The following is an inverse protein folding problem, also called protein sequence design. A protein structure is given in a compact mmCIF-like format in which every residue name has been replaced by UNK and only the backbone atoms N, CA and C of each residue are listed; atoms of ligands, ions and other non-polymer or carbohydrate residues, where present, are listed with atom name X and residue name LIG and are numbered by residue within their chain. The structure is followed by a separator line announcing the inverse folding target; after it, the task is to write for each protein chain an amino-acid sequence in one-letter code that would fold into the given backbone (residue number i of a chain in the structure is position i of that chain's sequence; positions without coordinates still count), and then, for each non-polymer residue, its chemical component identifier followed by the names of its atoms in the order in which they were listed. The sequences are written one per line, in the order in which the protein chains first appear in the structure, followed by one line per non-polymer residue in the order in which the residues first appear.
data_IF_603606188779
#
_entry.id   IF_603606188779
#
_cell.length_a   1.000
_cell.length_b   1.000
_cell.length_c   1.000
_cell.angle_alpha   90.00
_cell.angle_beta   90.00
_cell.angle_gamma   90.00
#
_symmetry.space_group_name_H-M   'P 1'
#
loop_
_entity.id
_entity.type
_entity.pdbx_description
1 polymer ?
#
# COMPACT_ATOMS: atom_id res chain seq x y z
N UNK A 1 -20.36 10.47 19.31
CA UNK A 1 -18.53 10.25 18.57
C UNK A 1 -18.89 9.15 17.65
N UNK A 2 -18.28 8.98 16.52
CA UNK A 2 -18.28 7.85 15.57
C UNK A 2 -17.16 7.46 14.75
N UNK A 3 -16.81 5.72 15.24
CA UNK A 3 -15.51 5.30 14.91
C UNK A 3 -15.86 4.55 13.57
N UNK A 4 -14.66 5.04 12.48
CA UNK A 4 -14.80 3.93 11.75
C UNK A 4 -13.63 3.29 11.78
N UNK A 5 -13.88 1.79 11.47
CA UNK A 5 -12.53 0.87 11.94
C UNK A 5 -12.12 0.51 10.24
N UNK A 6 -12.61 0.96 9.43
CA UNK A 6 -11.74 0.52 8.15
C UNK A 6 -10.96 1.80 7.64
N UNK A 7 -11.58 3.29 8.27
CA UNK A 7 -10.38 4.32 7.50
C UNK A 7 -9.48 4.44 9.19
N UNK A 8 -9.48 3.78 9.88
CA UNK A 8 -8.84 4.04 11.66
C UNK A 8 -8.83 5.63 11.87
N UNK A 9 -10.41 5.56 11.70
CA UNK A 9 -10.53 7.22 11.95
C UNK A 9 -12.00 7.53 13.39
N UNK A 10 -11.85 8.50 13.95
CA UNK A 10 -12.49 8.64 14.52
C UNK A 10 -13.46 10.27 14.50
N UNK A 11 -14.43 10.19 14.82
CA UNK A 11 -15.59 11.69 14.57
C UNK A 11 -15.84 11.93 15.91
N UNK A 12 -15.44 12.59 16.49
CA UNK A 12 -15.65 13.50 17.37
C UNK A 12 -16.25 15.04 17.32
N UNK A 13 -17.70 15.16 17.71
CA UNK A 13 -18.50 16.08 17.98
C UNK A 13 -17.99 17.00 19.01
N UNK A 14 -17.43 18.27 19.19
CA UNK A 14 -17.05 18.72 20.11
C UNK A 14 -18.40 20.17 20.84
N UNK A 15 -19.16 19.73 21.79
CA UNK A 15 -20.31 20.37 22.20
C UNK A 15 -20.05 21.22 22.94
N UNK A 16 -18.22 21.04 23.38
CA UNK A 16 -18.55 22.28 24.99
C UNK A 16 -17.17 23.14 23.85
N UNK A 17 -17.41 24.48 24.61
CA UNK A 17 -16.98 25.24 24.59
C UNK A 17 -15.38 25.57 24.79
N UNK A 18 -14.68 24.63 26.05
CA UNK A 18 -13.29 24.51 26.91
C UNK A 18 -13.30 22.75 26.50
N UNK A 19 -12.76 22.04 25.62
CA UNK A 19 -11.85 20.58 25.49
C UNK A 19 -10.92 21.37 25.11
N UNK A 20 -9.74 21.12 26.00
CA UNK A 20 -8.35 20.99 25.35
C UNK A 20 -8.12 19.52 24.78
N UNK A 21 -8.06 19.77 23.36
CA UNK A 21 -7.72 18.48 22.39
C UNK A 21 -6.20 17.88 22.61
N UNK A 22 -5.39 18.44 23.11
CA UNK A 22 -4.33 18.12 23.29
C UNK A 22 -4.12 16.71 24.34
N UNK A 23 -4.70 16.96 25.64
CA UNK A 23 -5.52 16.06 26.85
C UNK A 23 -6.09 14.91 25.94
N UNK A 24 -7.44 15.11 25.28
CA UNK A 24 -8.02 14.03 24.23
C UNK A 24 -7.05 12.85 24.05
N UNK A 25 -5.57 13.96 23.06
CA UNK A 25 -5.07 12.90 22.50
C UNK A 25 -4.22 12.03 23.31
N UNK A 26 -4.21 12.76 24.30
CA UNK A 26 -2.62 12.16 25.42
C UNK A 26 -3.77 11.15 26.38
N UNK A 27 -4.81 10.81 26.27
CA UNK A 27 -6.02 10.05 27.04
C UNK A 27 -5.71 8.68 25.91
N UNK A 28 -5.99 9.29 24.58
CA UNK A 28 -5.66 8.05 23.69
C UNK A 28 -4.40 7.23 23.87
N UNK A 29 -3.08 8.24 23.35
CA UNK A 29 -2.03 7.34 23.49
C UNK A 29 -2.14 6.52 24.91
N UNK A 30 -2.12 6.98 25.78
CA UNK A 30 -2.20 6.00 26.87
C UNK A 30 -2.91 4.73 26.70
N UNK A 31 -4.03 4.69 26.40
CA UNK A 31 -5.56 3.84 26.20
C UNK A 31 -4.77 3.07 24.95
N UNK A 32 -3.39 3.16 24.31
CA UNK A 32 -3.46 2.68 23.62
C UNK A 32 -3.68 2.40 21.95
N UNK A 33 -4.14 3.91 21.40
CA UNK A 33 -4.66 4.61 20.62
C UNK A 33 -3.73 5.89 20.13
N UNK A 34 -2.86 5.64 19.37
CA UNK A 34 -1.72 6.97 19.76
C UNK A 34 -2.33 7.62 18.10
N UNK A 35 -3.06 8.71 18.08
CA UNK A 35 -3.92 9.39 17.58
C UNK A 35 -3.20 10.60 16.93
N UNK A 36 -3.57 10.96 15.91
CA UNK A 36 -3.30 12.27 15.60
C UNK A 36 -4.72 12.97 15.01
N UNK A 37 -4.53 14.67 15.28
CA UNK A 37 -5.78 15.66 14.85
C UNK A 37 -5.70 15.62 13.29
N UNK A 38 -6.70 15.57 12.91
CA UNK A 38 -7.14 15.58 11.43
C UNK A 38 -7.78 16.24 10.93
N UNK A 39 -7.09 17.87 10.56
CA UNK A 39 -7.74 18.52 10.02
C UNK A 39 -8.00 18.34 8.59
N UNK A 40 -9.38 18.68 8.85
CA UNK A 40 -9.58 17.95 6.92
C UNK A 40 -9.26 19.11 5.90
N UNK A 41 -8.13 19.54 5.95
CA UNK A 41 -7.39 19.86 4.82
C UNK A 41 -7.23 18.62 3.73
N UNK A 42 -7.91 18.78 2.94
CA UNK A 42 -8.06 17.47 1.84
C UNK A 42 -7.40 17.48 0.73
N UNK A 43 -6.56 18.97 0.67
CA UNK A 43 -5.53 18.92 -0.07
C UNK A 43 -4.24 18.50 1.13
N UNK A 44 -4.18 18.43 2.01
CA UNK A 44 -3.04 17.92 2.56
C UNK A 44 -3.06 16.53 2.89
N UNK A 45 -4.31 15.61 2.78
CA UNK A 45 -4.58 14.35 3.12
C UNK A 45 -4.26 14.04 1.60
N UNK A 46 -4.35 14.38 0.36
CA UNK A 46 -3.89 14.30 -1.02
C UNK A 46 -2.34 14.45 -0.65
N UNK A 47 -1.57 15.42 -0.69
CA UNK A 47 0.33 15.74 -1.00
C UNK A 47 0.35 14.21 -0.03
N UNK A 48 -0.05 14.10 1.34
CA UNK A 48 0.41 13.06 1.69
C UNK A 48 0.01 11.54 1.67
N UNK A 49 -0.69 10.73 0.91
CA UNK A 49 -1.41 9.90 0.26
C UNK A 49 -0.07 10.04 -0.89
N UNK A 50 0.21 10.90 -1.72
CA UNK A 50 0.80 10.83 -2.65
C UNK A 50 2.34 10.51 -2.67
N UNK A 51 2.93 11.46 -1.41
CA UNK A 51 4.26 10.74 -1.14
C UNK A 51 4.08 10.01 -0.03
N UNK A 52 3.25 9.63 0.49
CA UNK A 52 3.46 7.78 1.02
C UNK A 52 3.23 6.85 0.18
N UNK A 53 2.54 7.11 -1.14
CA UNK A 53 3.18 6.07 -2.22
C UNK A 53 3.80 6.17 -3.07
N UNK A 54 4.68 7.22 -3.06
CA UNK A 54 6.01 7.15 -3.79
C UNK A 54 7.12 6.91 -3.03
N UNK A 55 7.54 7.34 -1.75
CA UNK A 55 8.12 6.67 -0.99
C UNK A 55 7.66 4.70 -0.55
N UNK A 56 6.71 4.72 -0.67
CA UNK A 56 6.57 3.26 -0.96
C UNK A 56 7.03 2.54 -1.89
N UNK A 57 6.33 3.26 -3.29
CA UNK A 57 7.06 2.98 -4.78
C UNK A 57 8.63 2.73 -5.02
N UNK A 58 9.40 3.55 -4.56
CA UNK A 58 10.65 4.34 -4.49
C UNK A 58 11.33 3.15 -3.34
N UNK A 59 10.97 2.80 -2.57
CA UNK A 59 11.55 1.46 -1.31
C UNK A 59 10.72 -0.08 -2.20
N UNK A 60 9.66 0.25 -3.16
CA UNK A 60 10.05 -1.28 -3.69
C UNK A 60 10.95 -1.58 -4.70
N UNK A 61 11.25 -0.02 -5.27
CA UNK A 61 12.61 -0.72 -6.24
C UNK A 61 13.71 -0.50 -6.12
N UNK A 62 14.37 -0.05 -4.74
CA UNK A 62 15.28 -0.04 -3.85
C UNK A 62 15.47 -1.78 -3.21
N UNK A 63 14.35 -2.20 -2.91
CA UNK A 63 14.40 -3.89 -2.47
C UNK A 63 14.23 -5.11 -4.03
N UNK A 64 13.88 -4.11 -4.81
CA UNK A 64 13.94 -5.05 -5.98
C UNK A 64 15.40 -5.03 -6.60
N UNK A 65 16.09 -3.74 -6.73
CA UNK A 65 17.03 -3.95 -7.42
C UNK A 65 18.35 -4.20 -6.65
N UNK A 66 18.18 -4.29 -5.35
CA UNK A 66 19.22 -5.40 -4.41
C UNK A 66 18.59 -7.23 -4.40
N UNK A 67 17.71 -7.21 -4.71
CA UNK A 67 17.14 -8.53 -5.21
C UNK A 67 17.36 -9.46 -6.31
N UNK A 68 17.68 -8.22 -7.28
CA UNK A 68 18.07 -9.03 -8.52
C UNK A 68 19.25 -8.73 -8.60
N UNK A 69 19.99 -8.16 -7.97
CA UNK A 69 21.83 -7.69 -7.54
C UNK A 69 22.01 -8.89 -6.87
N UNK A 70 21.68 -9.32 -5.76
CA UNK A 70 21.79 -10.88 -5.07
C UNK A 70 21.80 -12.00 -5.93
N UNK A 71 20.50 -12.21 -6.31
CA UNK A 71 20.22 -13.27 -7.44
C UNK A 71 20.99 -13.58 -8.97
N UNK A 72 21.54 -12.66 -9.07
CA UNK A 72 22.37 -12.23 -10.33
C UNK A 72 23.57 -13.35 -10.01
N UNK A 73 23.99 -12.27 -8.49
CA UNK A 73 25.57 -13.04 -8.29
C UNK A 73 25.23 -14.78 -7.70
N UNK A 74 24.46 -14.63 -7.26
CA UNK A 74 23.90 -16.36 -6.83
C UNK A 74 24.02 -17.05 -7.77
N UNK A 75 23.45 -16.41 -9.32
CA UNK A 75 23.10 -17.84 -10.09
C UNK A 75 24.50 -17.70 -10.57
N UNK A 76 25.33 -16.44 -10.79
CA UNK A 76 27.16 -16.78 -11.69
C UNK A 76 27.69 -17.79 -10.12
N UNK A 77 27.05 -17.86 -9.00
CA UNK A 77 28.00 -18.63 -8.13
C UNK A 77 27.52 -20.01 -8.60
N UNK A 78 26.28 -20.05 -8.70
CA UNK A 78 26.11 -21.36 -8.68
C UNK A 78 26.47 -22.12 -10.36
N UNK A 79 26.77 -20.87 -11.76
CA UNK A 79 27.56 -21.81 -12.34
C UNK A 79 28.54 -21.95 -12.36
N UNK A 80 29.74 -21.13 -12.02
CA UNK A 80 31.19 -21.22 -11.23
C UNK A 80 30.79 -22.60 -10.30
N UNK A 81 30.32 -23.07 -9.43
CA UNK A 81 30.39 -24.29 -8.83
C UNK A 81 30.08 -25.56 -9.46
N UNK A 82 29.44 -25.26 -11.01
CA UNK A 82 29.05 -26.37 -11.79
C UNK A 82 30.12 -26.64 -12.66
N UNK A 83 31.30 -25.81 -12.40
CA UNK A 83 32.68 -25.36 -13.40
C UNK A 83 32.19 -24.69 -14.65
N UNK A 84 31.04 -24.01 -14.74
CA UNK A 84 30.61 -23.44 -16.43
C UNK A 84 31.80 -22.35 -16.49
N UNK A 85 31.98 -21.42 -14.98
CA UNK A 85 32.99 -20.42 -15.37
C UNK A 85 33.66 -20.76 -13.90
N UNK A 86 34.97 -20.22 -14.79
CA UNK A 86 36.30 -20.31 -13.64
C UNK A 86 36.56 -19.46 -12.95
N UNK A 87 35.81 -18.89 -12.10
CA UNK A 87 35.92 -18.00 -10.71
C UNK A 87 35.88 -18.59 -9.83
N UNK A 88 37.04 -18.68 -8.98
CA UNK A 88 37.04 -19.45 -7.50
C UNK A 88 36.50 -18.41 -6.54
N UNK A 89 36.30 -17.39 -6.60
CA UNK A 89 35.60 -16.60 -5.33
C UNK A 89 34.28 -16.46 -5.63
N UNK A 90 33.54 -16.76 -6.81
CA UNK A 90 32.03 -17.02 -7.05
C UNK A 90 31.72 -18.47 -6.78
N UNK A 91 32.33 -19.43 -6.43
CA UNK A 91 32.27 -20.60 -5.86
C UNK A 91 32.80 -21.35 -4.71
N UNK A 92 32.88 -19.88 -3.81
CA UNK A 92 33.15 -20.47 -2.65
C UNK A 92 32.34 -20.29 -1.38
N UNK A 93 31.88 -20.71 -0.58
CA UNK A 93 31.11 -21.37 0.24
C UNK A 93 30.62 -19.94 1.41
N UNK A 94 31.74 -18.90 1.54
CA UNK A 94 31.42 -18.11 2.96
C UNK A 94 30.63 -17.25 1.66
N UNK A 95 31.19 -17.28 0.40
CA UNK A 95 30.78 -16.01 -0.47
C UNK A 95 28.84 -16.53 -0.74
N UNK A 96 28.37 -17.48 -1.15
CA UNK A 96 27.17 -17.74 -0.85
C UNK A 96 26.33 -17.39 0.62
N UNK A 97 27.30 -17.86 1.78
CA UNK A 97 26.36 -17.68 3.14
C UNK A 97 26.66 -16.30 3.36
N UNK A 98 27.58 -15.14 2.73
CA UNK A 98 27.14 -14.07 2.97
C UNK A 98 25.67 -13.42 1.79
N UNK A 99 25.94 -13.64 0.67
CA UNK A 99 24.74 -13.11 -0.31
C UNK A 99 23.26 -13.73 0.31
N UNK A 100 23.14 -15.02 0.77
CA UNK A 100 22.26 -15.86 1.72
C UNK A 100 22.05 -14.79 2.86
N UNK A 101 22.99 -14.25 3.88
CA UNK A 101 22.81 -13.38 5.09
C UNK A 101 22.04 -12.13 4.57
N UNK A 102 22.89 -11.47 3.24
CA UNK A 102 22.41 -10.27 3.09
C UNK A 102 20.90 -10.48 2.77
N UNK A 103 20.69 -11.47 1.64
CA UNK A 103 19.23 -11.70 0.76
C UNK A 103 18.34 -11.77 2.06
N UNK A 104 18.81 -12.40 3.78
CA UNK A 104 17.76 -12.32 4.19
C UNK A 104 17.44 -11.43 5.27
N UNK A 105 18.71 -10.21 5.77
CA UNK A 105 18.41 -8.91 6.50
C UNK A 105 17.97 -7.43 5.76
N UNK A 106 18.51 -7.92 4.49
CA UNK A 106 17.93 -6.27 3.66
C UNK A 106 16.39 -6.77 3.11
N UNK A 107 16.34 -7.56 1.48
CA UNK A 107 14.96 -7.72 1.31
C UNK A 107 14.18 -8.67 1.73
N UNK A 108 14.41 -9.77 2.38
CA UNK A 108 13.63 -10.90 2.90
C UNK A 108 13.29 -10.40 3.76
N UNK A 109 14.19 -9.21 5.29
CA UNK A 109 13.75 -9.36 6.30
C UNK A 109 12.21 -9.06 6.70
N UNK A 110 11.17 -8.26 5.66
CA UNK A 110 10.13 -8.31 5.76
C UNK A 110 8.99 -9.26 5.67
N UNK A 111 9.40 -10.26 4.96
CA UNK A 111 8.87 -11.29 4.76
C UNK A 111 8.90 -12.52 5.93
N UNK A 112 10.18 -12.78 6.46
CA UNK A 112 10.25 -13.27 7.68
C UNK A 112 9.97 -13.12 8.82
N UNK A 113 9.97 -11.98 8.96
CA UNK A 113 9.50 -11.07 10.34
C UNK A 113 7.88 -11.35 9.89
N UNK A 114 7.27 -11.11 8.92
CA UNK A 114 5.76 -11.06 8.50
C UNK A 114 4.84 -13.00 8.86
N UNK A 115 5.85 -13.68 8.32
CA UNK A 115 5.36 -15.26 7.87
C UNK A 115 5.55 -15.59 9.51
N UNK A 116 6.66 -14.89 10.47
CA UNK A 116 6.78 -15.62 11.66
C UNK A 116 5.61 -15.14 12.68
N UNK A 117 5.23 -13.86 12.55
CA UNK A 117 3.93 -13.31 13.51
C UNK A 117 2.71 -13.39 12.90
N UNK A 118 2.93 -14.09 11.35
CA UNK A 118 1.13 -14.92 10.87
C UNK A 118 1.12 -15.90 11.85
N UNK A 119 2.26 -16.64 11.14
CA UNK A 119 2.50 -18.25 11.78
C UNK A 119 2.49 -18.30 13.76
N UNK A 120 2.97 -17.63 14.47
CA UNK A 120 2.34 -17.42 15.82
C UNK A 120 1.28 -16.91 16.05
N UNK A 121 0.34 -16.35 15.18
CA UNK A 121 -1.45 -16.20 15.47
C UNK A 121 -2.30 -16.73 15.20
N UNK A 122 -1.48 -17.87 14.74
CA UNK A 122 -2.30 -19.34 13.98
C UNK A 122 -3.31 -18.57 12.77
N UNK A 123 -2.68 -17.72 12.09
CA UNK A 123 -3.13 -17.62 10.77
C UNK A 123 -2.14 -17.50 9.65
N UNK A 124 -1.62 -18.33 9.71
CA UNK A 124 -0.49 -18.56 8.82
C UNK A 124 -0.90 -17.75 7.02
N UNK A 125 0.17 -17.44 6.54
CA UNK A 125 -0.47 -17.09 5.21
C UNK A 125 0.92 -17.76 4.20
N UNK A 126 1.23 -17.07 2.57
CA UNK A 126 2.00 -17.50 1.74
C UNK A 126 3.63 -16.86 2.33
N UNK A 127 3.82 -15.74 3.15
CA UNK A 127 4.71 -15.73 4.06
C UNK A 127 5.57 -16.85 5.07
N UNK A 128 4.58 -17.23 5.50
CA UNK A 128 4.64 -18.05 6.97
C UNK A 128 5.45 -19.46 6.12
N UNK A 129 4.83 -20.12 4.58
CA UNK A 129 5.33 -20.71 4.20
C UNK A 129 7.02 -20.55 3.82
N UNK A 130 7.43 -20.05 3.18
CA UNK A 130 8.56 -18.90 2.47
C UNK A 130 9.82 -19.12 3.54
N UNK A 131 8.68 -18.01 4.86
CA UNK A 131 10.02 -17.63 5.85
C UNK A 131 10.16 -19.70 6.31
N UNK A 132 9.58 -20.21 6.57
CA UNK A 132 9.98 -21.97 7.16
C UNK A 132 10.92 -22.56 6.29
N UNK A 133 10.65 -22.29 4.91
CA UNK A 133 11.40 -22.98 3.81
C UNK A 133 12.60 -22.44 3.87
N UNK A 134 13.06 -20.88 4.12
CA UNK A 134 13.86 -20.00 3.72
C UNK A 134 15.07 -20.36 5.03
N UNK A 135 14.53 -20.06 5.81
CA UNK A 135 15.36 -20.69 7.31
C UNK A 135 15.59 -21.75 7.79
N UNK A 136 14.89 -22.84 7.57
CA UNK A 136 15.27 -24.14 6.93
C UNK A 136 16.30 -24.52 6.57
N UNK A 137 16.17 -24.04 4.76
CA UNK A 137 17.38 -24.10 4.12
C UNK A 137 18.47 -23.59 4.58
N UNK A 138 18.47 -22.24 5.27
CA UNK A 138 19.54 -21.29 5.67
C UNK A 138 20.07 -22.15 7.02
N UNK A 139 19.56 -22.43 7.94
CA UNK A 139 19.97 -23.16 9.28
C UNK A 139 20.58 -24.83 8.87
N UNK A 140 20.57 -25.36 7.60
CA UNK A 140 20.83 -26.68 7.55
C UNK A 140 22.18 -26.59 6.67
N UNK A 141 22.18 -25.10 5.57
CA UNK A 141 23.30 -24.68 5.36
C UNK A 141 24.49 -24.38 6.48
N UNK A 142 24.25 -23.24 7.45
CA UNK A 142 24.86 -23.05 8.84
C UNK A 142 25.85 -24.11 9.11
N UNK A 143 24.58 -25.14 9.36
CA UNK A 143 25.05 -26.37 10.68
C UNK A 143 25.99 -27.26 9.59
N UNK A 144 25.75 -27.06 8.37
CA UNK A 144 27.12 -27.92 7.31
C UNK A 144 28.20 -27.27 7.36
N UNK A 145 28.16 -25.78 7.64
CA UNK A 145 29.57 -25.06 7.71
C UNK A 145 30.38 -24.85 8.67
N UNK A 146 29.08 -25.27 9.71
CA UNK A 146 29.72 -25.61 11.58
C UNK A 146 30.28 -26.74 11.36
N UNK A 147 29.60 -27.98 11.24
CA UNK A 147 29.88 -29.40 11.11
C UNK A 147 30.22 -29.84 9.79
N UNK A 148 31.37 -29.87 9.10
CA UNK A 148 31.89 -30.36 7.91
C UNK A 148 31.59 -31.85 7.81
N UNK A 149 31.79 -32.16 9.20
CA UNK A 149 31.62 -34.02 9.45
C UNK A 149 30.47 -34.68 9.25
N UNK A 150 29.30 -33.95 9.42
CA UNK A 150 28.34 -34.39 9.49
C UNK A 150 27.36 -34.67 7.99
N UNK A 151 28.36 -34.33 7.01
CA UNK A 151 27.75 -34.82 5.69
C UNK A 151 26.59 -33.97 5.34
N UNK A 152 25.66 -33.13 5.99
CA UNK A 152 24.79 -32.35 5.50
C UNK A 152 24.95 -31.41 4.41
N UNK A 153 24.12 -31.54 3.34
CA UNK A 153 23.88 -30.22 1.81
C UNK A 153 24.09 -29.08 2.54
N UNK A 154 24.68 -28.37 1.33
CA UNK A 154 24.79 -26.84 1.67
C UNK A 154 24.13 -26.18 0.78
N UNK A 155 22.94 -25.24 0.68
CA UNK A 155 22.13 -24.72 0.28
C UNK A 155 21.50 -23.60 0.82
N UNK A 156 22.99 -22.77 0.55
CA UNK A 156 23.11 -21.10 0.73
C UNK A 156 22.47 -20.78 -0.55
N UNK A 157 22.34 -20.86 -1.50
CA UNK A 157 22.29 -20.45 -2.73
C UNK A 157 20.38 -20.64 -2.90
N UNK A 158 19.21 -21.53 -2.21
CA UNK A 158 17.94 -21.51 -2.36
C UNK A 158 17.52 -20.10 -1.94
N UNK A 159 17.82 -20.13 -0.30
CA UNK A 159 17.50 -18.82 0.20
C UNK A 159 17.33 -17.66 -0.68
N UNK A 160 18.72 -17.54 -1.56
CA UNK A 160 18.79 -16.04 -2.04
C UNK A 160 17.66 -16.24 -3.60
N UNK A 161 17.42 -17.41 -4.02
CA UNK A 161 16.99 -17.50 -5.42
C UNK A 161 15.32 -17.51 -4.83
N UNK A 162 14.97 -18.27 -3.41
CA UNK A 162 13.76 -17.83 -3.50
C UNK A 162 13.07 -16.44 -3.07
N UNK A 163 13.88 -16.09 -2.33
CA UNK A 163 13.46 -14.90 -1.82
C UNK A 163 13.74 -13.73 -3.33
N UNK A 164 14.29 -13.65 -4.14
CA UNK A 164 14.83 -13.06 -5.17
C UNK A 164 13.27 -13.32 -6.34
N UNK A 165 12.74 -14.81 -6.01
CA UNK A 165 11.37 -14.88 -7.49
C UNK A 165 10.18 -14.06 -6.60
N UNK A 166 10.53 -14.23 -5.26
CA UNK A 166 9.25 -13.65 -4.66
C UNK A 166 9.14 -12.77 -4.13
N UNK A 167 10.09 -11.41 -4.35
CA UNK A 167 10.16 -9.56 -4.52
C UNK A 167 10.46 -9.36 -5.77
N UNK A 168 10.64 -9.95 -6.63
CA UNK A 168 9.90 -9.65 -8.38
C UNK A 168 8.63 -10.09 -8.46
N UNK A 169 8.08 -11.26 -7.96
CA UNK A 169 6.50 -11.61 -8.25
C UNK A 169 5.29 -10.03 -7.58
N UNK A 170 5.96 -10.13 -6.27
CA UNK A 170 5.44 -9.20 -5.07
C UNK A 170 5.82 -7.38 -5.76
N UNK A 171 6.72 -7.23 -6.96
CA UNK A 171 7.30 -5.78 -7.28
C UNK A 171 5.82 -5.66 -8.52
N UNK A 172 5.77 -6.67 -8.92
CA UNK A 172 4.56 -7.45 -10.44
C UNK A 172 3.30 -6.93 -10.11
N UNK A 173 3.36 -7.51 -9.05
CA UNK A 173 1.92 -7.48 -8.43
C UNK A 173 1.63 -6.28 -8.03
N UNK A 174 1.97 -5.53 -7.36
CA UNK A 174 1.79 -4.19 -6.48
C UNK A 174 2.03 -3.25 -7.92
N UNK A 175 3.11 -3.47 -8.59
CA UNK A 175 3.02 -2.29 -10.17
C UNK A 175 1.68 -2.22 -11.04
N UNK A 176 1.26 -3.91 -11.01
CA UNK A 176 -0.50 -3.79 -11.94
C UNK A 176 -1.74 -3.07 -10.96
N UNK A 177 -1.57 -3.50 -9.66
CA UNK A 177 -2.65 -2.67 -8.94
C UNK A 177 -2.28 -0.90 -8.51
N UNK A 178 -0.82 -0.51 -8.78
CA UNK A 178 -0.41 0.80 -8.67
C UNK A 178 -0.90 1.41 -9.88
N UNK A 179 -1.02 0.77 -11.05
CA UNK A 179 -1.19 1.18 -12.59
C UNK A 179 -3.17 1.22 -12.55
N UNK A 180 -3.30 0.26 -12.03
CA UNK A 180 -5.45 0.23 -11.82
C UNK A 180 -5.39 1.30 -10.73
N UNK A 181 -4.61 1.93 -9.96
CA UNK A 181 -5.24 3.09 -9.37
C UNK A 181 -5.24 4.51 -9.32
N UNK A 182 -4.25 4.63 -10.59
CA UNK A 182 -3.96 5.59 -11.18
C UNK A 182 -5.39 7.25 -11.03
N UNK A 183 -6.64 6.46 -11.40
CA UNK A 183 -8.18 7.21 -11.73
C UNK A 183 -8.44 7.80 -10.84
N UNK A 184 -7.85 7.65 -9.40
CA UNK A 184 -8.04 8.49 -8.19
C UNK A 184 -7.41 9.67 -8.71
N UNK A 185 -6.28 9.82 -8.61
CA UNK A 185 -5.44 11.03 -9.08
C UNK A 185 -6.34 11.98 -9.96
N UNK A 186 -6.69 11.56 -10.97
CA UNK A 186 -7.77 12.09 -12.08
C UNK A 186 -8.80 13.17 -11.50
N UNK A 187 -9.14 12.24 -10.86
CA UNK A 187 -10.27 13.50 -10.07
C UNK A 187 -10.18 14.04 -8.79
N UNK A 188 -8.61 13.78 -8.27
CA UNK A 188 -8.57 14.79 -7.35
C UNK A 188 -8.03 16.33 -8.30
N UNK A 189 -7.43 16.49 -9.80
CA UNK A 189 -7.26 17.03 -10.23
C UNK A 189 -8.30 17.50 -11.31
N UNK A 190 -9.72 17.54 -10.66
CA UNK A 190 -10.70 18.16 -10.89
C UNK A 190 -10.88 19.06 -10.22
N UNK A 191 -10.35 19.16 -8.89
CA UNK A 191 -10.21 20.53 -8.11
C UNK A 191 -9.19 21.88 -7.90
N UNK A 192 -9.74 22.84 -8.34
CA UNK A 192 -8.26 23.85 -8.90
C UNK A 192 -7.80 24.14 -7.17
N UNK A 193 -6.39 24.43 -7.52
CA UNK A 193 -6.07 24.55 -6.32
C UNK A 193 -6.29 26.53 -5.95
N UNK A 194 -7.03 27.13 -6.92
CA UNK A 194 -7.24 28.79 -6.45
C UNK A 194 -8.78 28.57 -6.70
N UNK A 195 -9.19 30.02 -5.84
CA UNK A 195 -10.25 30.37 -6.18
C UNK A 195 -10.92 31.69 -5.64
N UNK A 196 -11.83 32.31 -7.19
CA UNK A 196 -11.81 34.04 -6.90
C UNK A 196 -13.01 34.12 -5.86
N UNK A 197 -12.73 34.33 -5.14
CA UNK A 197 -13.83 35.40 -4.05
C UNK A 197 -14.15 36.78 -4.34
N UNK A 198 -15.64 37.22 -3.75
CA UNK A 198 -15.95 38.64 -3.71
C UNK A 198 -15.41 38.56 -2.40
N UNK A 199 -15.25 39.92 -1.86
CA UNK A 199 -14.79 40.69 -1.17
C UNK A 199 -16.13 41.80 -0.70
N UNK A 200 -16.38 41.85 0.33
CA UNK A 200 -17.47 43.07 0.86
C UNK A 200 -17.84 44.04 -0.13
N UNK A 201 -16.40 44.80 -0.54
CA UNK A 201 -16.23 46.02 -1.24
C UNK A 201 -16.50 45.22 -3.03
N UNK A 202 -17.06 44.41 -2.92
CA UNK A 202 -17.16 43.61 -4.36
C UNK A 202 -16.38 43.48 -5.09
N UNK A 203 -15.04 43.25 -4.29
CA UNK A 203 -13.51 43.23 -5.32
C UNK A 203 -13.70 41.76 -5.44
N UNK A 204 -12.57 41.38 -6.26
CA UNK A 204 -12.13 40.00 -6.83
C UNK A 204 -10.89 39.56 -6.00
N UNK A 205 -10.63 38.74 -5.09
CA UNK A 205 -9.78 38.47 -4.62
C UNK A 205 -9.00 36.60 -4.67
N UNK A 206 -8.23 36.42 -5.21
CA UNK A 206 -8.08 34.99 -5.45
C UNK A 206 -7.42 34.51 -4.09
N UNK A 207 -7.80 33.88 -3.94
CA UNK A 207 -7.49 32.57 -2.31
C UNK A 207 -7.29 30.85 -2.83
N UNK A 208 -6.57 30.49 -1.64
CA UNK A 208 -6.42 29.07 -1.97
C UNK A 208 -7.83 28.50 -1.98
N UNK A 209 -8.25 27.36 -2.45
CA UNK A 209 -9.32 26.43 -2.36
C UNK A 209 -9.74 26.41 -0.52
N UNK A 210 -8.64 25.70 0.26
CA UNK A 210 -8.76 25.17 1.11
C UNK A 210 -9.12 26.55 2.38
N UNK A 211 -8.75 27.81 1.98
CA UNK A 211 -9.07 28.40 2.46
C UNK A 211 -10.37 28.63 2.62
N UNK A 212 -11.09 28.60 1.39
CA UNK A 212 -12.94 28.63 1.43
C UNK A 212 -14.11 28.47 2.58
N UNK A 213 -14.38 29.36 2.62
CA UNK A 213 -15.85 28.91 3.68
C UNK A 213 -17.18 29.04 3.21
N UNK A 214 -17.96 27.98 3.60
CA UNK A 214 -19.16 28.21 3.26
C UNK A 214 -19.95 29.65 3.37
N UNK A 215 -21.00 29.99 3.12
CA UNK A 215 -20.97 31.02 2.63
C UNK A 215 -20.56 32.46 1.79
N UNK A 216 -19.32 31.74 1.43
CA UNK A 216 -18.25 32.92 1.00
C UNK A 216 -18.84 33.12 -0.71
N UNK A 217 -18.91 34.21 -1.59
CA UNK A 217 -19.50 34.12 -2.80
C UNK A 217 -18.27 34.35 -3.27
N UNK A 218 -18.20 33.40 -4.72
CA UNK A 218 -17.18 33.26 -5.73
C UNK A 218 -17.59 33.84 -6.94
N UNK A 219 -16.42 33.93 -8.08
CA UNK A 219 -16.47 34.06 -9.32
C UNK A 219 -16.08 33.13 -9.79
N UNK A 220 -16.98 32.09 -11.14
CA UNK A 220 -15.89 31.39 -11.79
C UNK A 220 -16.20 31.56 -13.42
N UNK A 221 -14.92 31.85 -13.79
CA UNK A 221 -15.45 31.90 -15.18
C UNK A 221 -15.72 30.88 -16.26
N UNK A 222 -15.72 31.29 -17.33
CA UNK A 222 -16.01 30.53 -18.80
C UNK A 222 -14.20 29.53 -19.01
N UNK A 223 -14.39 28.34 -18.54
CA UNK A 223 -13.08 27.18 -19.25
C UNK A 223 -12.65 26.96 -17.60
N UNK A 224 -13.02 27.59 -16.48
CA UNK A 224 -12.31 27.21 -14.82
C UNK A 224 -13.82 25.96 -14.51
N UNK A 225 -12.91 25.37 -13.50
CA UNK A 225 -13.96 24.42 -12.57
C UNK A 225 -14.37 25.11 -11.10
N UNK A 226 -15.39 24.34 -10.50
CA UNK A 226 -16.11 24.86 -9.99
C UNK A 226 -15.46 24.20 -8.53
N UNK A 227 -14.89 24.90 -7.33
CA UNK A 227 -14.02 25.00 -6.74
C UNK A 227 -14.41 24.54 -5.44
N UNK A 228 -15.53 24.31 -4.86
CA UNK A 228 -16.55 23.48 -4.05
C UNK A 228 -18.35 23.02 -4.64
N UNK A 229 -18.59 22.68 -3.83
CA UNK A 229 -20.29 22.26 -3.88
C UNK A 229 -20.70 23.82 -3.20
N UNK A 230 -21.48 24.13 -4.63
CA UNK A 230 -21.96 25.62 -4.72
C UNK A 230 -23.42 25.93 -5.12
N UNK A 231 -24.17 27.03 -4.79
CA UNK A 231 -25.85 27.05 -5.63
C UNK A 231 -25.13 28.27 -6.47
N UNK A 232 -25.78 28.51 -7.61
CA UNK A 232 -25.62 29.88 -8.44
C UNK A 232 -26.70 30.95 -8.22
N UNK A 233 -25.85 32.10 -7.77
CA UNK A 233 -26.51 33.26 -7.65
C UNK A 233 -27.21 34.39 -8.22
N UNK A 234 -26.01 33.91 -9.77
CA UNK A 234 -25.91 34.98 -10.28
C UNK A 234 -25.78 34.42 -11.76
N UNK A 235 -25.95 34.29 -12.67
CA UNK A 235 -25.82 33.72 -13.99
C UNK A 235 -26.12 32.74 -14.83
N UNK A 236 -26.05 32.70 -16.10
CA UNK A 236 -26.50 31.26 -16.85
C UNK A 236 -25.18 30.55 -17.21
N UNK A 237 -25.25 29.46 -17.71
CA UNK A 237 -24.07 28.84 -18.38
C UNK A 237 -24.42 27.61 -18.83
N UNK A 238 -23.51 26.79 -19.65
CA UNK A 238 -23.24 25.24 -19.57
C UNK A 238 -22.10 24.96 -18.95
N UNK A 239 -22.65 23.87 -18.44
CA UNK A 239 -21.38 22.96 -16.95
C UNK A 239 -21.43 21.64 -18.17
N UNK A 240 -20.16 21.04 -17.70
CA UNK A 240 -19.84 19.76 -18.13
C UNK A 240 -19.72 19.10 -16.29
N UNK A 241 -20.46 17.95 -16.14
CA UNK A 241 -20.66 17.50 -15.06
C UNK A 241 -20.32 15.99 -15.64
N UNK A 242 -19.51 15.29 -16.55
CA UNK A 242 -19.10 14.70 -16.71
C UNK A 242 -18.46 13.36 -16.20
N UNK A 243 -17.66 14.40 -15.64
CA UNK A 243 -16.27 13.53 -14.28
C UNK A 243 -17.18 12.90 -12.98
N UNK A 244 -18.27 13.55 -13.15
CA UNK A 244 -19.07 13.16 -11.38
C UNK A 244 -20.21 12.25 -12.00
N UNK A 245 -20.84 12.66 -12.76
CA UNK A 245 -22.05 11.82 -12.98
C UNK A 245 -22.38 10.69 -14.44
N UNK A 246 -20.80 10.78 -15.31
CA UNK A 246 -20.65 9.65 -16.56
C UNK A 246 -21.21 10.46 -17.63
N UNK A 247 -22.75 11.38 -17.35
CA UNK A 247 -22.82 11.71 -18.70
C UNK A 247 -22.64 13.08 -19.10
N UNK A 248 -22.36 12.86 -20.69
CA UNK A 248 -21.36 13.52 -21.19
C UNK A 248 -22.24 14.84 -22.08
N UNK A 249 -23.16 15.17 -21.66
CA UNK A 249 -24.06 16.28 -22.53
C UNK A 249 -23.41 17.08 -21.08
N UNK A 250 -23.78 18.04 -21.55
CA UNK A 250 -23.63 19.78 -20.91
C UNK A 250 -25.07 20.48 -19.82
N UNK A 251 -25.15 19.91 -18.68
CA UNK A 251 -26.05 20.86 -18.78
C UNK A 251 -26.32 22.27 -18.39
N UNK A 252 -27.63 22.74 -18.78
CA UNK A 252 -28.22 24.51 -18.60
C UNK A 252 -28.02 24.00 -17.18
N UNK A 253 -27.72 25.71 -16.23
CA UNK A 253 -27.76 25.87 -15.14
C UNK A 253 -28.28 27.72 -15.12
N UNK A 254 -28.51 27.40 -14.22
CA UNK A 254 -29.62 29.01 -13.33
C UNK A 254 -29.70 29.27 -12.11
N UNK A 255 -30.01 30.31 -12.52
CA UNK A 255 -30.20 30.83 -10.85
C UNK A 255 -30.98 29.67 -9.88
N UNK A 256 -30.35 29.36 -8.50
CA UNK A 256 -30.93 28.93 -7.73
C UNK A 256 -30.19 27.71 -8.14
N UNK A 257 -29.96 26.91 -9.07
CA UNK A 257 -29.26 25.56 -9.23
C UNK A 257 -27.94 24.95 -8.60
N UNK A 258 -27.84 24.00 -8.12
CA UNK A 258 -27.02 23.47 -7.24
C UNK A 258 -25.40 22.66 -8.55
N UNK A 259 -24.07 23.30 -8.25
CA UNK A 259 -23.14 22.67 -9.05
C UNK A 259 -22.58 21.86 -7.76
N UNK A 260 -21.59 20.82 -8.19
CA UNK A 260 -21.08 20.02 -8.22
C UNK A 260 -19.41 21.00 -7.43
N UNK A 261 -18.40 20.31 -6.74
CA UNK A 261 -17.00 20.46 -7.31
C UNK A 261 -16.47 19.59 -8.12
N UNK A 262 -15.74 20.26 -8.82
CA UNK A 262 -14.99 20.09 -9.74
C UNK A 262 -15.69 19.62 -11.46
N UNK A 263 -17.13 20.42 -11.23
CA UNK A 263 -17.98 20.92 -12.61
C UNK A 263 -17.15 21.56 -13.16
N UNK A 264 -17.16 21.65 -14.80
CA UNK A 264 -16.02 22.41 -15.56
C UNK A 264 -17.37 23.43 -16.18
N UNK A 265 -17.10 24.87 -16.15
CA UNK A 265 -17.99 25.60 -16.65
C UNK A 265 -17.71 26.43 -17.86
N UNK A 266 -18.67 26.22 -18.98
CA UNK A 266 -18.51 25.98 -20.05
C UNK A 266 -18.37 27.51 -21.28
N UNK A 267 -19.22 28.48 -20.87
CA UNK A 267 -19.99 29.75 -21.37
C UNK A 267 -19.67 31.05 -21.08
N UNK A 268 -20.31 30.66 -20.08
CA UNK A 268 -20.13 32.45 -19.30
C UNK A 268 -19.93 32.62 -17.91
N UNK A 269 -19.22 33.42 -17.60
CA UNK A 269 -18.92 34.03 -15.99
C UNK A 269 -20.23 33.49 -14.92
N UNK A 270 -19.91 32.69 -13.82
CA UNK A 270 -21.01 32.30 -13.00
C UNK A 270 -20.57 32.85 -10.91
N UNK A 271 -21.54 33.51 -10.90
CA UNK A 271 -21.42 34.04 -9.46
C UNK A 271 -22.24 33.01 -8.90
N UNK A 272 -21.43 32.66 -7.89
CA UNK A 272 -21.71 31.29 -6.61
C UNK A 272 -22.14 31.37 -5.44
N UNK A 273 -22.42 30.36 -4.53
CA UNK A 273 -22.42 31.06 -3.38
C UNK A 273 -21.85 29.24 -2.68
N UNK A 274 -20.77 29.65 -1.78
CA UNK A 274 -20.33 28.16 -1.41
C UNK A 274 -20.94 27.34 -0.40
N UNK A 275 -21.46 26.00 -0.77
CA UNK A 275 -22.26 25.68 0.58
C UNK A 275 -21.33 25.08 1.35
N UNK A 276 -20.77 23.57 0.41
CA UNK A 276 -19.68 23.19 1.16
C UNK A 276 -18.68 22.65 1.25
N UNK A 277 -17.43 22.61 1.21
CA UNK A 277 -16.58 22.62 1.27
C UNK A 277 -14.92 21.40 1.72
N UNK A 278 -14.24 21.64 0.79
CA UNK A 278 -13.09 20.52 1.90
C UNK A 278 -13.85 18.79 1.71
N UNK A 279 -13.86 18.13 2.76
CA UNK A 279 -14.33 16.88 2.47
C UNK A 279 -15.38 16.33 2.53
N UNK A 280 -16.26 17.44 2.97
CA UNK A 280 -17.96 17.76 2.95
C UNK A 280 -18.68 18.11 1.69
N UNK A 281 -17.42 18.32 0.49
CA UNK A 281 -17.78 18.66 -1.12
C UNK A 281 -18.37 17.07 -1.47
N UNK A 282 -18.99 17.18 -2.76
CA UNK A 282 -19.58 15.97 -3.30
C UNK A 282 -18.46 15.45 -4.21
N UNK A 283 -17.40 15.88 -4.26
CA UNK A 283 -15.84 15.21 -4.91
C UNK A 283 -15.33 14.28 -3.51
N UNK A 284 -15.11 15.46 -2.49
CA UNK A 284 -14.21 14.52 -1.61
C UNK A 284 -14.93 13.01 -1.14
N UNK A 285 -16.28 13.35 -1.17
CA UNK A 285 -17.29 11.98 -0.65
C UNK A 285 -17.10 10.57 -1.75
N UNK A 286 -17.07 10.82 -3.34
CA UNK A 286 -16.82 9.95 -4.01
C UNK A 286 -15.75 9.64 -3.69
N UNK A 287 -14.23 10.55 -3.51
CA UNK A 287 -13.23 10.05 -3.55
C UNK A 287 -12.81 9.11 -2.34
N UNK A 288 -13.38 9.36 -1.05
CA UNK A 288 -13.53 8.76 0.16
C UNK A 288 -13.82 7.31 -0.18
N UNK A 289 -15.52 6.76 -0.89
CA UNK A 289 -16.14 6.14 -1.40
C UNK A 289 -14.62 5.05 -2.16
N UNK A 290 -14.61 5.43 -3.56
CA UNK A 290 -13.50 4.86 -4.13
C UNK A 290 -12.21 4.28 -3.43
N UNK A 291 -11.99 5.27 -2.20
CA UNK A 291 -10.89 4.63 -1.24
C UNK A 291 -11.28 3.73 -0.53
N UNK A 292 -12.62 3.96 0.56
CA UNK A 292 -12.62 2.57 0.58
C UNK A 292 -13.34 1.41 0.26
N UNK A 293 -13.43 1.26 -1.13
CA UNK A 293 -13.81 0.52 -2.02
C UNK A 293 -12.39 -0.43 -2.26
N UNK A 294 -11.27 0.33 -2.79
CA UNK A 294 -9.96 -0.19 -2.87
C UNK A 294 -9.24 -0.75 -2.02
N UNK A 295 -10.00 -0.09 -0.68
CA UNK A 295 -9.02 -0.79 0.66
C UNK A 295 -9.71 -2.10 1.07
N UNK A 296 -10.81 -2.11 -0.33
CA UNK A 296 -11.04 -4.23 0.59
C UNK A 296 -10.13 -5.32 -0.50
N UNK A 297 -9.69 -5.63 0.76
CA UNK A 297 -8.86 -7.14 -0.27
C UNK A 297 -10.18 -7.66 -1.11
N UNK A 298 -9.47 -7.85 -2.10
CA UNK A 298 -10.84 -8.47 -3.18
C UNK A 298 -10.94 -9.50 -2.84
N UNK A 299 -12.50 -10.12 -3.11
CA UNK A 299 -12.69 -11.40 -2.11
C UNK A 299 -11.72 -12.80 -2.72
N UNK A 300 -11.23 -12.86 -3.98
CA UNK A 300 -10.30 -13.96 -4.34
C UNK A 300 -8.88 -14.22 -3.71
N UNK A 301 -8.21 -12.85 -3.16
CA UNK A 301 -6.94 -12.74 -2.52
C UNK A 301 -7.37 -13.20 -0.65
N UNK A 302 -8.79 -13.21 -0.36
CA UNK A 302 -9.17 -13.38 1.15
C UNK A 302 -9.12 -15.31 0.94
N UNK A 303 -9.40 -15.85 -0.38
CA UNK A 303 -9.98 -17.06 -0.53
C UNK A 303 -8.16 -17.70 -1.07
N UNK A 304 -7.61 -16.88 -1.54
CA UNK A 304 -6.03 -17.09 -1.32
C UNK A 304 -5.19 -17.53 -0.16
N UNK A 305 -5.70 -16.75 0.39
CA UNK A 305 -4.84 -16.56 1.72
C UNK A 305 -5.19 -17.69 2.38
N UNK A 306 -6.72 -17.97 2.29
CA UNK A 306 -7.06 -18.81 3.47
C UNK A 306 -6.35 -20.38 2.77
N UNK A 307 -6.36 -20.51 1.54
CA UNK A 307 -6.20 -21.88 1.30
C UNK A 307 -4.70 -21.89 1.55
N UNK A 308 -3.87 -20.79 1.01
CA UNK A 308 -2.34 -20.94 1.59
C UNK A 308 -2.17 -21.15 3.09
N UNK A 309 -2.98 -20.87 3.75
CA UNK A 309 -2.96 -20.65 5.52
C UNK A 309 -2.97 -22.53 5.96
N UNK A 310 -4.56 -23.13 5.11
CA UNK A 310 -4.34 -24.29 5.24
C UNK A 310 -3.27 -25.55 4.62
N UNK A 311 -2.69 -24.78 3.57
CA UNK A 311 -1.68 -25.40 2.70
C UNK A 311 -0.28 -25.62 3.63
N UNK A 312 0.01 -24.12 4.42
CA UNK A 312 1.15 -24.01 5.32
C UNK A 312 1.10 -25.21 6.00
N UNK A 313 0.01 -25.77 6.91
CA UNK A 313 -0.10 -26.60 7.60
C UNK A 313 0.00 -27.71 7.59
N UNK A 314 -0.69 -28.54 6.40
CA UNK A 314 -0.26 -29.48 5.44
C UNK A 314 0.95 -29.78 5.16
N UNK A 315 1.68 -29.07 4.20
CA UNK A 315 3.08 -29.08 4.21
C UNK A 315 3.57 -29.51 6.04
N UNK A 316 3.25 -28.83 6.63
CA UNK A 316 4.10 -28.31 7.88
C UNK A 316 4.24 -30.48 8.66
N UNK A 317 2.76 -30.88 8.87
CA UNK A 317 2.47 -32.06 8.76
C UNK A 317 3.19 -33.16 8.08
N UNK A 318 3.24 -32.74 7.27
CA UNK A 318 3.80 -34.12 6.17
C UNK A 318 5.54 -34.08 6.40
N UNK A 319 5.96 -32.65 6.24
CA UNK A 319 7.25 -32.80 6.29
C UNK A 319 8.02 -32.98 7.53
N UNK A 320 6.89 -33.07 8.60
CA UNK A 320 7.26 -33.35 10.12
C UNK A 320 7.11 -35.43 10.10
N UNK A 321 6.13 -35.75 9.38
CA UNK A 321 5.94 -37.22 9.04
C UNK A 321 7.17 -37.85 8.47
N UNK A 322 7.53 -37.16 7.42
CA UNK A 322 8.81 -37.15 6.95
C UNK A 322 9.70 -37.43 7.34
N UNK A 323 10.21 -36.50 8.25
CA UNK A 323 11.19 -36.70 8.90
C UNK A 323 11.41 -37.60 10.14
N UNK A 324 10.40 -37.77 10.93
CA UNK A 324 10.09 -38.78 11.58
C UNK A 324 10.38 -40.19 10.65
N UNK A 325 9.90 -40.58 10.01
CA UNK A 325 9.62 -41.56 9.08
C UNK A 325 11.72 -41.91 8.47
N UNK A 326 12.02 -40.84 8.08
CA UNK A 326 13.33 -41.10 7.70
C UNK A 326 14.48 -41.25 9.66
N UNK A 327 14.13 -40.59 10.08
CA UNK A 327 14.81 -40.78 11.73
C UNK A 327 14.63 -42.13 12.24
N UNK A 328 13.34 -42.97 12.26
CA UNK A 328 13.30 -44.16 12.84
C UNK A 328 13.25 -45.43 11.96
N UNK A 329 12.90 -44.90 10.85
CA UNK A 329 12.17 -46.01 10.00
C UNK A 329 12.96 -46.57 9.18
N UNK A 330 13.94 -45.59 7.88
CA UNK A 330 14.94 -45.82 7.09
C UNK A 330 15.78 -46.02 7.44
N UNK A 331 16.45 -46.42 9.20
CA UNK A 331 17.56 -46.76 9.40
C UNK A 331 17.49 -47.94 10.21
N UNK A 332 15.83 -48.44 9.77
CA UNK A 332 15.82 -50.02 10.09
C UNK A 332 15.63 -50.76 9.03
N UNK A 333 14.92 -50.10 8.23
CA UNK A 333 14.23 -50.78 6.93
C UNK A 333 15.54 -50.86 5.70
N UNK A 334 15.97 -49.99 5.45
CA UNK A 334 16.97 -49.93 4.32
C UNK A 334 18.44 -49.26 4.83
N UNK A 335 19.23 -50.33 5.11
CA UNK A 335 20.31 -49.63 6.08
C UNK A 335 21.75 -49.42 4.99
N UNK A 336 21.55 -50.27 3.62
CA UNK A 336 22.16 -49.83 2.92
C UNK A 336 21.85 -48.64 2.25
N UNK A 337 21.19 -48.06 2.02
CA UNK A 337 20.64 -46.90 1.44
C UNK A 337 21.03 -45.44 1.98
N UNK A 338 21.85 -45.59 3.47
CA UNK A 338 22.13 -44.41 4.28
C UNK A 338 23.51 -44.33 4.38
N UNK A 339 24.59 -45.41 3.55
CA UNK A 339 25.72 -45.55 3.26
C UNK A 339 26.23 -45.00 2.32
N UNK A 340 25.46 -44.29 1.53
CA UNK A 340 26.00 -43.85 -0.14
C UNK A 340 25.58 -42.24 0.50
#
# INVERSE_FOLDING_TARGET
VSVNLLTESAYFEITQKHIDIESVLENLKENGFPSKIYINDFSKKINTLELEKKKKWNNQWQKLTFALFLLLFSGLGHLAEGRYINFPILGNIFFHASLATLALLFPGRGIIINGFKSFIKNHPDMDSLVALGVISAYTTSLLSLIFPASGFPCFFNEPVMLLGFILIGRFLEERARYQTGSSIGELLDLQPEMANIYTEDNQIKSIRVNTLRPNQEIQVLAGDRVPADCIVTRGNSYVDVSHITGESKPIEVKEGENLSSGSLNLNSTLRLKVQKVGGDSSLAKLVNLIESVNARKPRIQRIADEIAGKFTYFVLIFATLTFFFWWQGAKNIWPDLLSH
#
